data_IF_148621611700
#
_entry.id   IF_148621611700
#
_cell.length_a   1.000
_cell.length_b   1.000
_cell.length_c   1.000
_cell.angle_alpha   90.00
_cell.angle_beta   90.00
_cell.angle_gamma   90.00
#
_symmetry.space_group_name_H-M   'P 1'
#
loop_
_entity.id
_entity.type
_entity.pdbx_description
1 polymer ?
#
# COMPACT_ATOMS: atom_id res chain seq x y z
N UNK A 1 -5.54 12.81 -10.31
CA UNK A 1 -4.72 12.01 -10.27
C UNK A 1 -3.53 12.69 -10.60
N UNK A 2 -2.78 13.26 -10.05
CA UNK A 2 -1.53 13.60 -10.68
C UNK A 2 -0.44 12.83 -10.09
N UNK A 3 -0.24 12.09 -10.78
CA UNK A 3 0.66 10.53 -10.25
C UNK A 3 2.09 11.31 -10.89
N UNK A 4 2.34 12.12 -11.92
CA UNK A 4 3.41 12.31 -12.30
C UNK A 4 3.87 13.16 -11.28
N UNK A 5 3.64 13.93 -10.44
CA UNK A 5 3.74 14.77 -8.81
C UNK A 5 4.04 13.74 -8.00
N UNK A 6 3.75 12.50 -8.08
CA UNK A 6 4.15 11.28 -6.71
C UNK A 6 5.54 11.11 -7.34
N UNK A 7 5.58 10.28 -8.25
CA UNK A 7 6.76 10.33 -8.69
C UNK A 7 8.04 10.96 -9.33
N UNK A 8 7.22 12.15 -9.59
CA UNK A 8 8.56 13.44 -8.65
C UNK A 8 8.65 13.64 -7.62
N UNK A 9 8.22 13.22 -6.40
CA UNK A 9 8.40 13.47 -5.29
C UNK A 9 9.42 12.52 -4.66
N UNK A 10 9.01 11.43 -5.12
CA UNK A 10 10.13 10.39 -5.03
C UNK A 10 11.82 10.37 -5.23
N UNK A 11 11.35 10.78 -6.77
CA UNK A 11 12.66 10.58 -7.27
C UNK A 11 13.80 11.98 -6.59
N UNK A 12 12.88 13.15 -6.15
CA UNK A 12 13.76 14.36 -5.09
C UNK A 12 14.01 13.43 -4.36
N UNK A 13 13.29 12.72 -3.39
CA UNK A 13 13.96 12.30 -1.78
C UNK A 13 14.72 10.97 -2.42
N UNK A 14 14.86 10.52 -3.38
CA UNK A 14 16.14 9.74 -3.59
C UNK A 14 17.40 10.32 -3.96
N UNK A 15 17.37 11.39 -4.71
CA UNK A 15 18.81 12.33 -5.12
C UNK A 15 18.95 12.67 -3.96
N UNK A 16 18.20 13.12 -2.36
CA UNK A 16 18.35 14.05 -1.63
C UNK A 16 19.42 13.37 -0.53
N UNK A 17 21.21 13.17 -0.36
CA UNK A 17 21.89 12.70 0.58
C UNK A 17 21.31 12.69 2.04
N UNK A 18 21.16 13.36 2.31
CA UNK A 18 20.36 13.32 3.88
C UNK A 18 19.19 12.43 3.91
N UNK A 19 18.08 12.36 2.77
CA UNK A 19 17.23 11.30 2.79
C UNK A 19 18.27 10.01 3.42
N UNK A 20 19.01 9.75 2.51
CA UNK A 20 19.56 8.54 2.65
C UNK A 20 19.93 7.82 3.50
N UNK A 21 20.81 9.05 4.23
CA UNK A 21 21.49 9.17 5.29
C UNK A 21 20.52 8.31 6.67
N UNK A 22 19.82 9.45 6.53
CA UNK A 22 18.82 9.35 7.54
C UNK A 22 17.48 7.74 7.54
N UNK A 23 17.68 7.34 6.37
CA UNK A 23 16.75 6.23 6.00
C UNK A 23 18.22 5.17 6.86
N UNK A 24 19.15 4.95 6.29
CA UNK A 24 20.15 4.19 7.04
C UNK A 24 20.09 4.10 8.17
N UNK A 25 20.23 5.56 9.12
CA UNK A 25 20.83 5.51 10.16
C UNK A 25 19.07 5.01 10.85
N UNK A 26 17.77 5.64 10.78
CA UNK A 26 16.83 4.97 11.33
C UNK A 26 16.45 3.16 11.15
N UNK A 27 16.79 3.05 10.09
CA UNK A 27 16.91 0.97 9.97
C UNK A 27 18.25 0.47 11.01
N UNK A 28 19.05 1.01 10.66
CA UNK A 28 20.02 0.60 12.04
C UNK A 28 20.01 0.19 13.19
N UNK A 29 18.54 1.50 13.95
CA UNK A 29 18.16 1.28 15.20
C UNK A 29 17.11 0.08 15.24
N UNK A 30 16.20 -0.33 14.10
CA UNK A 30 14.97 -0.87 14.04
C UNK A 30 15.74 -2.76 13.52
N UNK A 31 16.74 -2.65 13.08
CA UNK A 31 17.19 -4.13 12.74
C UNK A 31 17.12 -5.01 13.62
N UNK A 32 18.05 -4.59 14.51
CA UNK A 32 18.30 -5.62 16.03
C UNK A 32 16.88 -6.00 16.50
N UNK A 33 15.90 -4.73 16.62
CA UNK A 33 14.23 -5.51 16.95
C UNK A 33 13.39 -5.92 16.23
N UNK A 34 13.92 -6.11 14.90
CA UNK A 34 12.80 -7.13 13.88
C UNK A 34 13.09 -8.50 14.37
N UNK A 35 12.03 -8.96 14.95
CA UNK A 35 11.71 -10.91 14.29
C UNK A 35 11.41 -11.34 13.28
N UNK A 36 11.63 -10.33 11.99
CA UNK A 36 12.32 -10.49 10.71
C UNK A 36 12.91 -11.52 10.71
N UNK A 37 13.08 -12.68 10.57
CA UNK A 37 14.06 -13.68 10.13
C UNK A 37 14.85 -13.76 9.00
N UNK A 38 15.16 -12.65 8.09
CA UNK A 38 15.85 -12.58 7.20
C UNK A 38 16.83 -13.50 6.64
N UNK A 39 16.16 -14.79 6.60
CA UNK A 39 17.06 -15.81 6.00
C UNK A 39 17.97 -15.49 4.53
N UNK A 40 18.08 -14.11 4.59
CA UNK A 40 19.36 -13.91 3.05
C UNK A 40 20.60 -13.90 3.71
N UNK A 41 21.34 -14.97 2.98
CA UNK A 41 22.49 -14.97 2.63
C UNK A 41 23.39 -13.67 2.59
N UNK A 42 22.37 -12.66 2.06
CA UNK A 42 22.96 -11.68 1.59
C UNK A 42 22.85 -10.17 3.38
N UNK A 43 23.63 -8.85 2.98
CA UNK A 43 23.39 -7.71 4.23
C UNK A 43 21.58 -7.35 4.05
N UNK A 44 21.32 -7.44 5.40
CA UNK A 44 19.70 -7.62 6.02
C UNK A 44 19.65 -6.05 5.82
N UNK A 45 20.77 -4.69 5.73
CA UNK A 45 20.45 -3.88 5.69
C UNK A 45 20.51 -3.39 4.02
N UNK A 46 20.79 -3.66 3.18
CA UNK A 46 20.83 -3.86 1.94
C UNK A 46 19.29 -4.31 1.10
N UNK A 47 19.48 -5.14 2.36
CA UNK A 47 17.58 -5.65 1.54
C UNK A 47 16.68 -5.07 1.91
N UNK A 48 16.39 -4.54 3.69
CA UNK A 48 15.47 -4.14 3.16
C UNK A 48 15.56 -2.40 3.06
N UNK A 49 16.74 -1.65 2.72
CA UNK A 49 17.29 -0.70 1.64
C UNK A 49 15.50 -0.68 0.67
N UNK A 50 16.10 -1.99 0.02
CA UNK A 50 15.48 -2.06 -1.45
C UNK A 50 13.62 -2.53 -1.24
N UNK A 51 13.70 -2.99 -0.16
CA UNK A 51 12.19 -3.16 0.49
C UNK A 51 11.64 -1.94 0.56
N UNK A 52 12.18 -1.14 1.26
CA UNK A 52 11.85 0.05 1.65
C UNK A 52 11.07 0.98 -0.02
N UNK A 53 12.44 1.00 -0.75
CA UNK A 53 12.22 1.64 -2.34
C UNK A 53 11.31 0.87 -3.21
N UNK A 54 11.37 -0.29 -3.11
CA UNK A 54 10.45 -0.60 -3.70
C UNK A 54 8.60 -0.49 -3.55
N UNK A 55 8.28 -0.54 -2.07
CA UNK A 55 7.75 -0.26 -1.25
C UNK A 55 6.95 0.96 -1.73
N UNK A 56 7.46 2.24 -1.80
CA UNK A 56 7.34 3.36 -2.03
C UNK A 56 7.13 3.47 -3.14
N UNK A 57 7.89 2.89 -4.48
CA UNK A 57 7.47 3.16 -5.84
C UNK A 57 6.38 2.44 -6.47
N UNK A 58 5.98 1.58 -5.92
CA UNK A 58 5.03 0.61 -6.25
C UNK A 58 3.65 1.56 -5.91
N UNK A 59 3.36 2.34 -5.10
CA UNK A 59 2.54 3.26 -4.92
C UNK A 59 1.54 3.69 -6.15
N UNK A 60 2.88 4.67 -6.98
CA UNK A 60 2.01 5.50 -8.44
C UNK A 60 1.47 4.68 -8.98
N UNK A 61 2.74 3.41 -9.15
CA UNK A 61 2.36 2.24 -10.40
C UNK A 61 1.08 1.39 -10.25
N UNK A 62 0.40 1.06 -8.64
CA UNK A 62 -0.57 0.60 -8.34
C UNK A 62 -1.94 1.71 -8.85
N UNK A 63 -1.64 3.12 -8.26
CA UNK A 63 -3.23 3.60 -8.65
C UNK A 63 -2.98 4.13 -9.95
N UNK A 64 -1.95 3.85 -10.99
CA UNK A 64 -2.20 4.38 -12.59
C UNK A 64 -2.74 3.02 -13.14
N UNK A 65 -2.59 1.85 -12.78
CA UNK A 65 -3.01 0.67 -12.91
C UNK A 65 -4.48 0.12 -12.37
N UNK A 66 -4.60 0.97 -11.01
CA UNK A 66 -6.37 0.81 -10.56
C UNK A 66 -7.23 1.77 -11.44
N UNK A 67 -6.39 2.82 -12.33
CA UNK A 67 -7.34 3.67 -12.82
C UNK A 67 -7.53 3.19 -14.21
N UNK A 68 -7.05 2.40 -14.73
CA UNK A 68 -6.64 1.93 -16.38
C UNK A 68 -7.97 1.04 -15.66
N UNK A 69 -7.76 -0.58 -15.34
CA UNK A 69 -8.46 -1.17 -14.62
C UNK A 69 -10.04 -1.09 -14.45
N UNK A 70 -9.94 -0.12 -13.37
CA UNK A 70 -11.63 0.60 -13.06
C UNK A 70 -12.57 1.34 -14.20
N UNK A 71 -11.76 1.70 -15.25
CA UNK A 71 -12.23 2.31 -16.48
C UNK A 71 -13.17 1.25 -17.58
N UNK A 72 -11.86 0.08 -17.69
CA UNK A 72 -11.79 -0.91 -18.90
C UNK A 72 -13.40 -1.75 -18.22
N UNK A 73 -12.97 -2.47 -16.58
CA UNK A 73 -13.89 -3.38 -16.00
C UNK A 73 -15.39 -2.63 -15.21
N UNK A 74 -15.13 -1.30 -16.00
CA UNK A 74 -16.45 -0.83 -15.58
C UNK A 74 -17.10 0.10 -13.74
N UNK A 75 -15.98 -0.34 -12.78
CA UNK A 75 -15.64 -0.55 -11.82
C UNK A 75 -15.86 1.16 -11.05
N UNK A 76 -15.30 1.84 -12.24
CA UNK A 76 -14.89 3.58 -11.66
C UNK A 76 -15.92 4.20 -10.72
N UNK A 77 -16.94 3.97 -10.56
CA UNK A 77 -17.67 4.27 -9.62
C UNK A 77 -17.09 4.13 -8.10
N UNK A 78 -17.00 2.86 -7.90
CA UNK A 78 -16.69 1.81 -6.88
C UNK A 78 -14.88 2.59 -6.44
N UNK A 79 -13.86 2.42 -7.64
CA UNK A 79 -12.49 3.04 -7.03
C UNK A 79 -12.62 3.80 -7.05
N UNK A 80 -12.75 5.09 -7.82
CA UNK A 80 -12.73 6.73 -7.49
C UNK A 80 -12.15 7.37 -6.21
N UNK A 81 -13.22 6.89 -5.91
CA UNK A 81 -12.94 7.47 -4.34
C UNK A 81 -12.04 6.94 -3.41
N UNK A 82 -11.59 5.51 -3.69
CA UNK A 82 -10.68 4.87 -2.97
C UNK A 82 -9.35 5.28 -3.92
N UNK A 83 -8.26 5.58 -4.74
CA UNK A 83 -7.76 6.52 -5.49
C UNK A 83 -7.65 7.78 -5.25
N UNK A 84 -8.48 8.59 -4.74
CA UNK A 84 -8.70 9.82 -4.49
C UNK A 84 -8.00 9.71 -2.47
N UNK A 85 -8.44 9.00 -1.58
CA UNK A 85 -7.92 9.39 -0.78
C UNK A 85 -6.61 8.31 -0.43
N UNK A 86 -6.31 7.69 -0.66
CA UNK A 86 -4.87 7.29 -1.12
C UNK A 86 -3.83 8.41 -1.98
N UNK A 87 -4.41 9.06 -2.88
CA UNK A 87 -3.58 10.55 -3.74
C UNK A 87 -3.70 11.22 -2.02
N UNK A 88 -4.39 11.62 -1.76
CA UNK A 88 -4.85 12.73 -0.37
C UNK A 88 -3.47 11.93 0.44
N UNK A 89 -3.10 11.13 1.17
CA UNK A 89 -2.03 10.70 1.46
C UNK A 89 -0.85 11.31 1.23
N UNK A 90 -0.48 11.63 0.30
CA UNK A 90 0.54 11.87 -0.54
C UNK A 90 0.16 13.58 -0.45
N UNK A 91 -0.62 14.32 -0.96
CA UNK A 91 -0.54 15.90 -0.85
C UNK A 91 -1.28 16.42 -0.05
N UNK A 92 -1.61 15.93 0.94
CA UNK A 92 -2.20 16.36 1.81
C UNK A 92 -1.80 15.69 3.27
N UNK A 93 -0.84 14.86 3.66
CA UNK A 93 -0.41 13.71 4.92
C UNK A 93 -0.99 14.20 6.18
N UNK A 94 -1.36 13.31 6.92
CA UNK A 94 -2.24 13.57 7.94
C UNK A 94 -1.03 14.45 8.85
N UNK A 95 -1.67 15.01 9.82
CA UNK A 95 -0.87 15.33 11.25
C UNK A 95 0.11 14.01 12.23
N UNK A 96 0.95 13.72 11.67
CA UNK A 96 2.19 12.42 12.36
C UNK A 96 1.87 13.07 13.82
N UNK A 97 2.57 11.91 14.80
CA UNK A 97 3.12 12.55 16.22
C UNK A 97 4.74 12.39 15.54
N UNK A 98 5.11 11.63 14.68
CA UNK A 98 6.49 11.66 13.90
C UNK A 98 7.00 12.40 13.35
N UNK A 99 7.79 13.55 13.48
CA UNK A 99 8.21 14.15 12.35
C UNK A 99 9.34 13.73 10.61
N UNK A 100 8.91 12.38 10.34
CA UNK A 100 9.88 11.85 9.38
C UNK A 100 9.82 12.89 8.34
N UNK A 101 11.01 12.89 7.14
CA UNK A 101 10.98 13.57 5.81
C UNK A 101 11.78 12.85 4.92
N UNK A 102 11.48 13.32 3.97
CA UNK A 102 12.37 12.62 2.90
C UNK A 102 11.58 10.82 2.17
N UNK A 103 12.41 9.92 2.75
CA UNK A 103 11.98 8.71 2.12
C UNK A 103 11.50 7.97 3.20
N UNK A 104 11.67 8.63 4.62
CA UNK A 104 11.16 8.17 6.10
C UNK A 104 9.39 8.95 5.64
N UNK A 105 9.11 9.95 5.24
CA UNK A 105 7.96 10.24 5.26
C UNK A 105 7.13 9.88 3.97
N UNK A 106 8.14 9.24 3.32
CA UNK A 106 7.43 8.79 1.83
C UNK A 106 6.91 7.03 2.30
N UNK A 107 7.83 6.73 3.33
CA UNK A 107 7.32 5.59 3.68
C UNK A 107 5.86 5.45 4.88
N UNK A 108 5.66 6.32 5.15
CA UNK A 108 4.80 6.45 6.08
C UNK A 108 3.39 6.45 5.21
N UNK A 109 3.72 7.66 4.22
CA UNK A 109 2.83 8.07 3.09
C UNK A 109 1.97 6.38 2.29
N UNK A 110 3.29 5.93 1.79
CA UNK A 110 3.37 4.40 0.93
C UNK A 110 2.37 3.33 1.52
N UNK A 111 2.85 3.21 3.18
CA UNK A 111 2.05 2.59 4.36
C UNK A 111 0.81 2.90 4.46
N UNK A 112 0.40 3.86 4.40
CA UNK A 112 -1.28 4.52 4.50
C UNK A 112 -2.21 4.04 3.24
N UNK A 113 -1.43 4.04 2.08
CA UNK A 113 -1.98 3.55 0.47
C UNK A 113 -2.31 2.58 0.74
N UNK A 114 -0.83 1.39 0.44
CA UNK A 114 -1.48 0.64 0.81
C UNK A 114 -2.28 -0.77 1.65
N UNK A 115 -2.11 -0.07 3.18
CA UNK A 115 -3.30 -0.44 4.06
C UNK A 115 -4.55 -0.11 3.77
N UNK A 116 -4.73 1.06 2.82
CA UNK A 116 -6.35 1.60 2.65
C UNK A 116 -6.76 0.64 1.64
N UNK A 117 -5.96 0.24 0.64
CA UNK A 117 -6.10 -0.65 -0.43
C UNK A 117 -6.18 -1.73 0.35
N UNK A 118 -5.39 -2.45 0.56
CA UNK A 118 -5.50 -4.02 1.78
C UNK A 118 -7.18 -3.89 2.36
N UNK A 119 -7.74 -3.58 2.86
CA UNK A 119 -8.66 -2.93 4.09
C UNK A 119 -9.93 -2.83 3.03
N UNK A 120 -9.95 -1.95 1.65
CA UNK A 120 -11.16 -1.94 0.88
C UNK A 120 -10.96 -3.45 0.31
N UNK A 121 -10.50 -3.90 -0.25
CA UNK A 121 -10.46 -4.97 -0.81
C UNK A 121 -11.15 -5.96 -0.06
N UNK A 122 -10.71 -6.28 1.37
CA UNK A 122 -11.11 -7.49 2.36
C UNK A 122 -12.95 -7.00 2.92
N UNK A 123 -13.13 -5.53 2.64
CA UNK A 123 -14.30 -4.86 2.86
C UNK A 123 -15.13 -5.88 1.66
N UNK A 124 -15.08 -5.41 0.45
CA UNK A 124 -15.36 -5.77 -0.56
C UNK A 124 -15.61 -7.08 -1.01
N UNK A 125 -14.41 -8.08 -0.37
CA UNK A 125 -14.65 -9.41 -0.17
C UNK A 125 -15.11 -10.28 0.82
N UNK A 126 -15.44 -9.45 1.83
CA UNK A 126 -16.05 -9.89 3.13
C UNK A 126 -18.09 -9.72 2.91
N UNK A 127 -18.23 -9.37 1.52
CA UNK A 127 -19.43 -8.68 1.21
C UNK A 127 -19.75 -9.77 -0.10
N UNK A 128 -19.12 -10.61 -0.43
CA UNK A 128 -19.28 -11.55 -1.64
C UNK A 128 -19.24 -10.77 -3.11
N UNK A 129 -17.97 -10.18 -3.11
CA UNK A 129 -17.74 -9.79 -4.21
C UNK A 129 -16.03 -10.16 -4.54
N UNK A 130 -15.42 -10.14 -5.73
CA UNK A 130 -14.25 -10.14 -5.85
C UNK A 130 -13.08 -8.96 -5.30
N UNK A 131 -11.49 -8.97 -5.04
CA UNK A 131 -11.34 -7.55 -4.71
C UNK A 131 -11.42 -6.83 -5.96
N UNK A 132 -11.34 -5.76 -5.37
CA UNK A 132 -11.08 -4.08 -6.60
C UNK A 132 -10.02 -4.31 -7.15
N UNK A 133 -8.88 -4.55 -5.93
CA UNK A 133 -7.23 -4.21 -6.52
C UNK A 133 -6.58 -6.19 -6.00
N UNK A 134 -6.96 -6.80 -7.28
CA UNK A 134 -5.99 -8.11 -6.46
C UNK A 134 -4.71 -8.19 -6.50
N UNK A 135 -4.01 -7.23 -5.19
CA UNK A 135 -2.53 -6.98 -5.05
C UNK A 135 -2.48 -7.73 -3.87
N UNK A 136 -1.89 -8.92 -3.73
CA UNK A 136 -1.54 -9.46 -2.39
C UNK A 136 -0.23 -8.39 -1.81
N UNK A 137 -0.70 -7.28 -0.90
CA UNK A 137 0.35 -6.61 0.09
C UNK A 137 0.60 -7.11 1.59
N UNK A 138 0.06 -7.97 1.98
CA UNK A 138 -0.32 -8.60 3.50
C UNK A 138 1.30 -9.00 3.71
N UNK A 139 2.07 -9.50 3.52
CA UNK A 139 3.41 -9.92 3.66
C UNK A 139 4.22 -8.37 3.43
N UNK A 140 4.00 -7.80 2.95
CA UNK A 140 5.12 -6.28 2.52
C UNK A 140 4.12 -5.39 3.57
N UNK A 141 2.70 -5.64 4.01
CA UNK A 141 2.10 -4.32 4.99
C UNK A 141 2.80 -5.07 6.09
N UNK A 142 2.68 -6.31 6.40
CA UNK A 142 3.51 -6.69 7.50
C UNK A 142 5.04 -6.35 8.05
N UNK A 143 5.81 -5.93 6.98
CA UNK A 143 7.26 -5.67 7.16
C UNK A 143 7.04 -4.70 7.51
N UNK A 144 6.68 -3.40 6.67
CA UNK A 144 6.32 -2.11 7.12
C UNK A 144 5.50 -1.74 8.42
N UNK A 145 4.62 -2.76 8.91
CA UNK A 145 3.90 -2.44 9.98
C UNK A 145 4.94 -2.27 11.13
N UNK A 146 5.69 -3.61 11.04
CA UNK A 146 6.68 -4.03 12.03
C UNK A 146 8.18 -2.86 11.68
N UNK A 147 8.89 -2.14 10.95
CA UNK A 147 9.43 -1.50 10.50
C UNK A 147 9.11 -0.32 11.10
N UNK A 148 7.81 0.35 11.09
CA UNK A 148 7.59 1.81 11.64
C UNK A 148 7.49 1.11 12.85
N UNK A 149 6.83 0.20 13.34
CA UNK A 149 7.19 -0.14 14.51
C UNK A 149 5.99 0.39 15.39
N UNK A 150 5.65 -0.39 16.66
CA UNK A 150 4.45 0.33 17.42
C UNK A 150 5.03 1.51 18.66
N UNK A 151 4.09 2.30 19.11
CA UNK A 151 3.31 2.53 18.69
C UNK A 151 3.00 2.88 17.42
N UNK A 152 3.52 3.48 16.69
CA UNK A 152 3.36 5.01 15.63
C UNK A 152 2.60 3.62 14.21
N UNK A 153 2.50 3.04 14.27
CA UNK A 153 1.98 1.57 12.93
C UNK A 153 0.69 1.88 13.20
N UNK A 154 0.77 1.37 14.47
CA UNK A 154 -1.09 1.60 15.20
C UNK A 154 -1.89 2.91 14.78
N UNK A 155 -1.17 4.13 15.01
CA UNK A 155 -1.71 5.22 14.54
C UNK A 155 -1.80 5.50 12.87
N UNK A 156 -1.31 4.97 12.12
CA UNK A 156 -1.22 4.59 10.78
C UNK A 156 -2.51 4.29 10.65
N UNK A 157 -2.63 2.70 11.14
CA UNK A 157 -3.98 2.16 10.85
C UNK A 157 -5.20 2.39 11.64
N UNK A 158 -5.04 3.14 12.28
CA UNK A 158 -5.92 4.25 13.22
C UNK A 158 -6.67 5.09 11.57
N UNK A 159 -5.90 6.32 10.99
CA UNK A 159 -5.94 6.53 9.91
C UNK A 159 -6.50 6.20 9.08
N UNK A 160 -6.04 4.97 8.53
CA UNK A 160 -6.63 4.15 7.22
C UNK A 160 -7.71 3.76 7.84
N UNK A 161 -8.36 3.71 9.53
CA UNK A 161 -9.88 2.72 9.55
C UNK A 161 -10.74 3.85 9.62
N UNK A 162 -10.12 5.30 10.24
CA UNK A 162 -10.91 6.23 10.14
C UNK A 162 -11.69 6.63 8.24
N UNK A 163 -10.24 6.26 7.81
CA UNK A 163 -10.89 6.88 6.03
C UNK A 163 -11.83 5.76 5.40
N UNK A 164 -11.58 4.41 5.63
CA UNK A 164 -11.99 3.76 5.60
C UNK A 164 -13.66 3.56 6.08
N UNK A 165 -14.09 4.17 7.12
CA UNK A 165 -15.66 4.42 7.82
C UNK A 165 -16.01 5.36 6.63
N UNK A 166 -15.70 6.45 6.29
CA UNK A 166 -16.32 7.22 5.45
C UNK A 166 -16.24 6.78 3.87
N UNK A 167 -15.26 6.25 3.59
CA UNK A 167 -15.08 5.71 2.21
C UNK A 167 -16.43 4.64 2.08
N UNK A 168 -15.95 3.82 2.55
CA UNK A 168 -16.92 2.24 2.64
C UNK A 168 -17.93 1.93 3.62
N UNK A 169 -18.24 2.68 4.19
CA UNK A 169 -19.36 2.38 5.75
C UNK A 169 -20.86 1.19 4.79
N UNK A 170 -20.82 0.62 6.22
CA UNK A 170 -21.35 -0.86 6.08
C UNK A 170 -22.51 -0.84 5.12
N UNK A 171 -22.99 0.37 5.29
CA UNK A 171 -24.39 0.96 4.71
C UNK A 171 -24.35 1.23 2.92
N UNK A 172 -23.38 0.85 2.98
CA UNK A 172 -22.78 0.79 1.15
C UNK A 172 -23.22 -0.39 0.78
N UNK A 173 -23.05 -1.50 1.27
CA UNK A 173 -23.17 -2.79 0.61
C UNK A 173 -24.67 -2.96 0.67
N UNK A 174 -25.30 -2.55 1.41
CA UNK A 174 -27.55 -3.05 1.60
C UNK A 174 -28.11 -2.35 0.49
N UNK A 175 -27.29 -1.09 -0.32
CA UNK A 175 -27.86 -0.33 -0.96
C UNK A 175 -27.89 -0.76 -2.23
N UNK A 176 -28.92 -0.68 -2.77
CA UNK A 176 -29.47 -0.83 -4.64
C UNK A 176 -28.61 -0.51 -5.54
N UNK A 177 -27.26 0.32 -5.59
CA UNK A 177 -26.05 0.63 -6.20
C UNK A 177 -24.95 -0.80 -6.02
N UNK A 178 -25.08 -0.72 -4.58
CA UNK A 178 -24.12 -1.72 -4.51
C UNK A 178 -24.41 -3.46 -5.19
N UNK A 179 -26.13 -3.58 -5.07
CA UNK A 179 -26.37 -4.94 -5.61
C UNK A 179 -26.19 -4.93 -6.78
N UNK A 180 -26.56 -3.71 -7.95
CA UNK A 180 -26.65 -3.78 -9.17
C UNK A 180 -24.84 -3.71 -9.34
N UNK A 181 -23.78 -3.41 -8.57
CA UNK A 181 -22.53 -3.74 -9.00
C UNK A 181 -22.52 -5.56 -8.86
N UNK A 182 -22.61 -5.90 -7.68
CA UNK A 182 -22.44 -7.48 -7.64
C UNK A 182 -22.96 -7.80 -8.72
N UNK A 183 -24.04 -7.87 -8.85
CA UNK A 183 -24.86 -8.34 -10.39
C UNK A 183 -24.09 -8.44 -11.47
N UNK A 184 -23.02 -7.14 -11.65
CA UNK A 184 -22.40 -7.03 -12.99
C UNK A 184 -21.29 -7.28 -13.12
N UNK A 185 -20.40 -6.98 -11.97
CA UNK A 185 -18.88 -7.83 -12.00
C UNK A 185 -19.01 -8.94 -12.34
N UNK A 186 -17.90 -9.30 -12.86
CA UNK A 186 -17.32 -10.72 -13.29
C UNK A 186 -16.03 -10.76 -12.95
N UNK A 187 -15.68 -11.65 -11.15
CA UNK A 187 -14.39 -11.31 -10.67
C UNK A 187 -13.05 -11.65 -11.85
N UNK A 188 -13.53 -12.50 -12.27
CA UNK A 188 -12.54 -13.71 -13.37
C UNK A 188 -11.88 -12.57 -14.64
N UNK A 189 -12.91 -11.70 -14.94
CA UNK A 189 -12.84 -10.67 -15.95
C UNK A 189 -11.95 -9.56 -15.84
N UNK A 190 -11.93 -9.11 -14.41
CA UNK A 190 -11.27 -8.29 -13.21
C UNK A 190 -9.91 -8.87 -13.28
N UNK A 191 -9.81 -10.19 -12.56
CA UNK A 191 -8.53 -10.68 -12.21
C UNK A 191 -7.52 -10.63 -13.62
N UNK A 192 -8.01 -10.67 -14.98
CA UNK A 192 -7.37 -11.60 -16.04
C UNK A 192 -7.01 -9.77 -16.67
N UNK A 193 -7.68 -8.97 -16.55
CA UNK A 193 -7.09 -7.60 -16.49
C UNK A 193 -5.22 -7.09 -15.76
N UNK A 194 -5.97 -7.34 -14.56
CA UNK A 194 -4.59 -7.15 -13.83
C UNK A 194 -3.07 -8.08 -14.08
N UNK A 195 -3.79 -9.20 -14.82
CA UNK A 195 -2.13 -10.24 -15.23
C UNK A 195 -1.37 -9.26 -16.48
N UNK A 196 -2.65 -8.10 -16.75
CA UNK A 196 -1.55 -7.33 -18.34
C UNK A 196 -0.64 -6.57 -17.48
N UNK A 197 -0.89 -6.22 -15.91
CA UNK A 197 0.22 -5.14 -15.24
C UNK A 197 1.49 -6.55 -14.72
N UNK A 198 2.58 -6.14 -14.95
CA UNK A 198 3.61 -7.24 -14.73
C UNK A 198 3.57 -7.44 -13.46
N UNK A 199 3.22 -8.49 -12.57
CA UNK A 199 3.15 -8.62 -11.18
C UNK A 199 4.31 -7.39 -10.30
N UNK A 200 3.06 -6.70 -9.88
CA UNK A 200 3.59 -6.08 -8.80
C UNK A 200 3.92 -6.80 -7.73
N UNK A 201 3.42 -8.08 -7.50
CA UNK A 201 3.41 -8.65 -6.45
C UNK A 201 5.16 -9.63 -6.29
N UNK A 202 5.54 -9.89 -7.85
CA UNK A 202 6.77 -10.43 -7.70
C UNK A 202 7.98 -9.28 -7.13
N UNK A 203 8.07 -8.30 -7.05
CA UNK A 203 9.14 -7.50 -6.99
C UNK A 203 9.07 -7.35 -5.23
N UNK A 204 8.34 -7.42 -4.53
CA UNK A 204 8.28 -7.18 -3.14
C UNK A 204 8.67 -8.69 -2.14
N UNK A 205 8.34 -9.69 -2.82
CA UNK A 205 8.47 -10.96 -2.18
C UNK A 205 10.15 -11.70 -2.32
N UNK A 206 11.05 -10.65 -2.72
CA UNK A 206 12.37 -11.62 -2.99
C UNK A 206 13.20 -10.87 -1.73
N UNK A 207 12.57 -12.94 -0.59
CA UNK A 207 13.52 -12.99 -0.14
C UNK A 207 13.49 -13.52 1.53
N UNK A 208 12.31 -12.62 1.64
CA UNK A 208 12.56 -12.07 3.44
C UNK A 208 11.42 -13.28 3.84
N UNK A 209 11.78 -14.35 4.27
CA UNK A 209 11.17 -15.70 4.78
C UNK A 209 10.91 -15.43 6.31
N UNK A 210 9.84 -15.46 6.63
CA UNK A 210 9.14 -15.57 8.57
C UNK A 210 9.80 -16.51 9.16
N UNK A 211 10.08 -16.54 10.33
CA UNK A 211 10.26 -17.86 11.52
C UNK A 211 8.78 -17.92 12.30
N UNK A 212 8.20 -19.46 11.45
CA UNK A 212 7.38 -19.37 12.28
C UNK A 212 6.13 -19.60 11.39
N UNK A 213 6.13 -20.57 10.56
CA UNK A 213 4.84 -21.18 10.05
C UNK A 213 5.36 -23.32 9.81
N UNK A 214 4.99 -23.44 10.88
CA UNK A 214 5.05 -24.85 10.86
C UNK A 214 4.08 -25.03 9.78
#
# INVERSE_FOLDING_TARGET
>A
MDISVLRERIVAARRHEQSETALRDWLAERLPGLELAIRSGQDEMTTMLKFIDAYIVQVPDLLEAAQVVAQTAGISEQLSPVLKVAEAFFQQPPDLPIDHRGMLALLDEAYLAHRLVEEVNDRYVGHGCGPLIPLDMTRANLIAHQLLGEPFSNDLDLIVTQALERLVPESLFEGEAFQRYQASVNPESCQALWQEWPCMSETLGVGIKWRGAA
#
